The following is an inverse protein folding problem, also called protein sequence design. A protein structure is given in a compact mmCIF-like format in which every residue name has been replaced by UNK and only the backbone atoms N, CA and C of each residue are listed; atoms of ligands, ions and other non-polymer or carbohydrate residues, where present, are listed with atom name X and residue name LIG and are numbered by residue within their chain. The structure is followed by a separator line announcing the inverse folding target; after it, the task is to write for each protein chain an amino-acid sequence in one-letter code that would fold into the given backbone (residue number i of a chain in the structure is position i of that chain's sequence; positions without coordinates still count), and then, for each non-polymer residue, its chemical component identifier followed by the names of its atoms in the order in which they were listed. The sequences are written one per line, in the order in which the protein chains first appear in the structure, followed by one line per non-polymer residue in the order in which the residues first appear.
data_IF_220873148835
#
_entry.id   IF_220873148835
#
_cell.length_a   1.000
_cell.length_b   1.000
_cell.length_c   1.000
_cell.angle_alpha   90.00
_cell.angle_beta   90.00
_cell.angle_gamma   90.00
#
_symmetry.space_group_name_H-M   'P 1'
#
loop_
_entity.id
_entity.type
_entity.pdbx_description
1 polymer ?
#
# COMPACT_ATOMS: atom_id res chain seq x y z
N UNK A 1 9.20 21.71 -19.02
CA UNK A 1 8.99 21.11 -18.32
C UNK A 1 7.03 21.95 -18.09
N UNK A 2 5.96 21.41 -18.45
CA UNK A 2 4.76 22.71 -18.02
C UNK A 2 5.11 22.81 -16.48
N UNK A 3 4.51 23.74 -16.30
CA UNK A 3 4.18 24.90 -14.95
C UNK A 3 2.96 23.18 -14.55
N UNK A 4 2.05 23.47 -15.37
CA UNK A 4 0.62 22.52 -15.40
C UNK A 4 0.52 21.14 -15.00
N UNK A 5 1.80 20.69 -15.74
CA UNK A 5 1.91 18.67 -15.15
C UNK A 5 2.93 18.65 -13.59
N UNK A 6 4.01 19.60 -13.37
CA UNK A 6 3.85 19.80 -12.11
C UNK A 6 2.88 20.00 -11.04
N UNK A 7 1.79 20.55 -11.09
CA UNK A 7 0.94 20.85 -10.03
C UNK A 7 -0.33 19.29 -10.02
N UNK A 8 -0.17 19.07 -11.30
CA UNK A 8 -1.04 18.04 -11.40
C UNK A 8 -0.76 16.85 -10.90
N UNK A 9 0.84 16.29 -10.83
CA UNK A 9 1.76 15.42 -10.19
C UNK A 9 1.64 15.55 -8.76
N UNK A 10 1.66 16.76 -8.25
CA UNK A 10 1.45 16.77 -6.13
C UNK A 10 0.17 16.85 -6.15
N UNK A 11 -0.75 16.99 -6.70
CA UNK A 11 -2.52 17.03 -6.58
C UNK A 11 -2.59 15.82 -6.00
N UNK A 12 -2.12 14.72 -7.24
CA UNK A 12 -2.00 13.11 -7.50
C UNK A 12 -1.46 12.59 -6.10
N UNK A 13 -0.45 13.03 -5.96
CA UNK A 13 0.23 12.41 -4.59
C UNK A 13 -0.04 12.56 -3.41
N UNK A 14 -0.76 14.00 -3.33
CA UNK A 14 -1.54 14.39 -2.19
C UNK A 14 -2.82 13.45 -1.99
N UNK A 15 -3.44 13.21 -2.75
CA UNK A 15 -4.82 12.48 -2.76
C UNK A 15 -4.51 10.90 -2.28
N UNK A 16 -3.98 10.46 -3.37
CA UNK A 16 -3.25 9.03 -3.21
C UNK A 16 -2.73 8.94 -1.75
N UNK A 17 -2.41 9.85 -1.11
CA UNK A 17 -1.35 9.32 0.40
C UNK A 17 -2.81 9.80 1.60
N UNK A 18 -4.18 10.65 0.59
CA UNK A 18 -5.29 10.99 1.49
C UNK A 18 -5.65 8.86 1.71
N UNK A 19 -6.15 8.68 0.22
CA UNK A 19 -6.76 7.40 0.01
C UNK A 19 -6.20 6.68 0.77
N UNK A 20 -4.62 6.26 0.99
CA UNK A 20 -4.25 4.90 1.36
C UNK A 20 -4.26 5.45 3.21
N UNK A 21 -3.86 6.66 3.57
CA UNK A 21 -4.33 6.86 5.20
C UNK A 21 -5.81 6.71 5.53
N UNK A 22 -6.96 6.86 4.65
CA UNK A 22 -8.29 6.91 5.06
C UNK A 22 -8.31 5.27 5.61
N UNK A 23 -7.51 4.34 4.71
CA UNK A 23 -7.88 2.57 4.49
C UNK A 23 -6.08 2.44 5.12
N UNK A 24 -5.98 2.29 6.41
CA UNK A 24 -4.65 1.23 6.81
C UNK A 24 -5.03 0.19 6.79
N UNK A 25 -3.74 -0.74 6.70
CA UNK A 25 -3.82 -2.03 6.65
C UNK A 25 -2.63 -2.37 7.34
N UNK A 26 -2.77 -3.30 8.61
CA UNK A 26 -1.61 -4.03 9.48
C UNK A 26 -0.74 -5.09 8.75
N UNK A 27 0.17 -5.14 9.25
CA UNK A 27 1.19 -6.40 8.34
C UNK A 27 0.79 -7.86 8.46
N UNK A 28 0.74 -7.92 7.21
CA UNK A 28 0.55 -9.29 6.27
C UNK A 28 -0.92 -9.38 6.26
N UNK A 29 -1.79 -8.15 6.29
CA UNK A 29 -3.06 -8.25 5.88
C UNK A 29 -3.42 -6.82 4.59
N UNK A 30 -2.15 -6.25 4.20
CA UNK A 30 -2.61 -5.25 3.35
C UNK A 30 -2.70 -5.45 1.89
N UNK A 31 -3.49 -6.72 1.65
CA UNK A 31 -4.08 -6.79 0.39
C UNK A 31 -4.54 -6.05 -0.80
N UNK A 32 -5.40 -5.04 0.20
CA UNK A 32 -6.10 -3.75 -0.97
C UNK A 32 -4.94 -2.96 -0.73
N UNK A 33 -3.96 -2.31 -0.18
CA UNK A 33 -3.22 -1.73 -0.42
C UNK A 33 -2.22 -2.28 -1.62
N UNK A 34 -1.75 -3.57 -1.44
CA UNK A 34 -1.24 -4.22 -2.31
C UNK A 34 -1.42 -4.12 -4.08
N UNK A 35 -2.91 -4.56 -4.09
CA UNK A 35 -3.56 -4.07 -5.45
C UNK A 35 -3.53 -2.95 -5.70
N UNK A 36 -4.07 -1.77 -5.09
CA UNK A 36 -3.82 -0.45 -5.14
C UNK A 36 -2.30 -0.45 -6.15
N UNK A 37 -1.15 -0.51 -5.38
CA UNK A 37 -0.03 -0.12 -5.40
C UNK A 37 0.91 -1.22 -6.81
N UNK A 38 -0.07 -2.41 -6.85
CA UNK A 38 0.60 -3.45 -8.52
C UNK A 38 -0.37 -2.32 -9.13
N UNK A 39 -1.29 -2.40 -9.24
CA UNK A 39 -2.06 -1.28 -10.63
C UNK A 39 -1.13 -0.07 -10.82
N UNK A 40 -1.08 0.51 -10.09
CA UNK A 40 -0.22 1.45 -10.75
C UNK A 40 0.84 1.16 -10.85
N UNK A 41 1.73 0.50 -11.03
CA UNK A 41 3.18 -0.15 -11.37
C UNK A 41 3.11 -0.69 -12.59
N UNK A 42 1.73 -1.62 -12.74
CA UNK A 42 1.56 -2.21 -13.93
C UNK A 42 1.10 -1.09 -14.62
N UNK A 43 0.26 -0.08 -14.52
CA UNK A 43 0.48 1.08 -15.27
C UNK A 43 1.12 1.62 -15.72
N UNK A 44 2.24 1.91 -15.17
CA UNK A 44 3.15 2.31 -15.52
C UNK A 44 4.50 1.76 -16.52
N UNK A 45 4.04 0.62 -16.84
CA UNK A 45 5.32 -0.34 -17.20
C UNK A 45 6.37 -1.18 -17.00
N UNK A 46 6.32 -1.33 -15.54
CA UNK A 46 7.06 -1.88 -14.36
C UNK A 46 6.46 -3.75 -14.72
N UNK A 47 7.36 -4.54 -14.50
CA UNK A 47 7.19 -5.90 -14.23
C UNK A 47 6.75 -6.27 -12.70
N UNK A 48 5.92 -6.50 -12.01
CA UNK A 48 5.52 -7.26 -11.18
C UNK A 48 5.35 -8.20 -10.48
N UNK A 49 5.97 -8.67 -9.64
CA UNK A 49 6.24 -10.27 -9.12
C UNK A 49 5.41 -9.82 -7.52
N UNK A 50 4.67 -11.28 -7.19
CA UNK A 50 4.26 -11.15 -5.78
C UNK A 50 4.03 -12.64 -5.03
N UNK A 51 3.67 -13.29 -4.12
CA UNK A 51 3.71 -14.08 -3.72
C UNK A 51 4.68 -14.44 -3.54
N UNK A 52 4.54 -16.01 -3.16
CA UNK A 52 5.53 -16.89 -3.28
C UNK A 52 7.13 -16.72 -4.09
N UNK A 53 6.86 -15.53 -5.52
CA UNK A 53 7.82 -15.34 -6.13
C UNK A 53 9.03 -14.43 -5.26
N UNK A 54 8.44 -13.49 -4.51
CA UNK A 54 8.73 -12.79 -3.40
C UNK A 54 9.01 -13.23 -1.74
N UNK A 55 8.04 -14.01 -2.03
CA UNK A 55 8.21 -14.33 -0.48
C UNK A 55 8.89 -15.96 -0.10
N UNK A 56 9.36 -16.22 0.98
CA UNK A 56 9.73 -17.70 1.17
C UNK A 56 9.47 -18.01 2.62
N UNK A 57 8.23 -18.63 2.24
CA UNK A 57 7.47 -19.06 3.11
C UNK A 57 8.00 -19.32 4.65
N UNK A 58 9.20 -19.99 4.41
CA UNK A 58 9.88 -20.41 5.74
C UNK A 58 10.45 -19.32 6.80
N UNK A 59 10.18 -18.17 5.73
CA UNK A 59 11.02 -17.22 6.80
C UNK A 59 9.87 -16.10 7.05
N UNK A 60 9.06 -16.13 7.50
CA UNK A 60 7.69 -15.43 7.53
C UNK A 60 7.43 -15.53 9.04
N UNK A 61 6.90 -14.31 9.72
CA UNK A 61 7.47 -13.98 11.16
C UNK A 61 6.18 -12.79 11.15
N UNK A 62 5.61 -13.63 12.58
CA UNK A 62 4.66 -12.58 12.95
C UNK A 62 3.29 -12.82 12.39
N UNK A 63 3.01 -13.78 11.19
CA UNK A 63 1.92 -13.66 10.29
C UNK A 63 0.98 -14.45 11.13
N UNK A 64 -0.31 -13.92 10.98
CA UNK A 64 -1.59 -14.75 11.50
C UNK A 64 -2.52 -14.98 10.74
N UNK A 65 -2.67 -16.03 10.75
CA UNK A 65 -3.47 -16.79 9.48
C UNK A 65 -4.62 -16.30 9.56
N UNK A 66 -5.52 -16.06 11.19
CA UNK A 66 -7.34 -15.37 10.97
C UNK A 66 -7.14 -14.14 10.44
N UNK A 67 -5.94 -13.16 10.86
CA UNK A 67 -5.95 -11.58 10.29
C UNK A 67 -5.96 -11.61 8.81
N UNK A 68 -4.88 -12.77 8.16
CA UNK A 68 -4.45 -13.04 6.92
C UNK A 68 -5.91 -12.65 6.16
N UNK A 69 -7.00 -14.15 6.90
CA UNK A 69 -8.31 -14.74 6.25
C UNK A 69 -9.27 -12.69 6.33
N UNK A 70 -9.04 -12.46 7.34
CA UNK A 70 -10.18 -10.91 7.70
C UNK A 70 -9.47 -9.77 6.71
N UNK A 71 -8.55 -9.82 5.99
CA UNK A 71 -7.88 -8.92 5.28
C UNK A 71 -7.95 -8.94 3.98
N UNK A 72 -8.22 -10.37 3.70
CA UNK A 72 -8.37 -11.10 2.21
C UNK A 72 -10.00 -10.85 2.53
N UNK A 73 -10.96 -10.89 3.08
CA UNK A 73 -12.14 -10.38 3.13
C UNK A 73 -12.75 -8.86 3.08
N UNK A 74 -11.62 -8.66 3.55
CA UNK A 74 -11.92 -6.81 3.46
C UNK A 74 -11.53 -5.86 2.08
N UNK A 75 -10.62 -6.63 1.90
CA UNK A 75 -10.10 -6.54 0.08
C UNK A 75 -11.19 -6.71 -0.46
N UNK A 76 -11.48 -7.93 -0.52
CA UNK A 76 -12.65 -8.59 -1.26
C UNK A 76 -13.95 -7.65 -1.58
N UNK A 77 -14.27 -6.82 -0.21
CA UNK A 77 -15.68 -6.40 0.02
C UNK A 77 -15.05 -4.69 -0.63
N UNK A 78 -13.87 -4.58 -0.35
CA UNK A 78 -13.12 -3.11 -1.40
C UNK A 78 -13.29 -3.39 -2.61
N UNK A 79 -13.70 -4.55 -3.75
CA UNK A 79 -13.78 -4.67 -4.82
C UNK A 79 -12.27 -4.89 -5.51
N UNK A 80 -11.58 -5.34 -4.73
CA UNK A 80 -10.17 -6.22 -5.22
C UNK A 80 -10.98 -7.89 -5.65
N UNK A 81 -10.57 -8.40 -7.07
CA UNK A 81 -10.96 -9.13 -7.43
C UNK A 81 -10.24 -10.49 -6.88
N UNK A 82 -10.97 -11.25 -6.59
CA UNK A 82 -10.74 -12.73 -6.35
C UNK A 82 -8.96 -13.35 -6.89
N UNK A 83 -9.02 -12.98 -8.63
CA UNK A 83 -8.12 -13.45 -9.60
C UNK A 83 -6.70 -12.64 -9.01
N UNK A 84 -6.80 -11.53 -7.83
CA UNK A 84 -5.86 -10.53 -7.86
C UNK A 84 -5.45 -11.55 -6.52
N UNK A 85 -5.94 -12.03 -5.30
CA UNK A 85 -6.07 -12.59 -4.09
C UNK A 85 -5.28 -13.91 -4.46
N UNK A 86 -5.90 -14.28 -5.38
CA UNK A 86 -4.87 -15.51 -5.86
C UNK A 86 -3.13 -15.76 -6.01
N UNK A 87 -3.60 -14.57 -7.09
CA UNK A 87 -2.16 -14.25 -7.23
C UNK A 87 -1.31 -14.03 -6.25
N UNK A 88 -1.56 -13.40 -5.08
CA UNK A 88 -1.10 -12.94 -4.02
C UNK A 88 -0.79 -14.03 -2.81
N UNK A 89 -1.03 -15.44 -3.40
CA UNK A 89 -0.86 -16.62 -2.90
C UNK A 89 -0.88 -16.72 -1.55
N UNK A 90 -1.87 -15.31 -0.45
CA UNK A 90 -2.22 -15.16 0.09
C UNK A 90 -0.76 -14.17 1.24
N UNK A 91 0.03 -13.49 0.58
CA UNK A 91 1.34 -12.70 1.36
C UNK A 91 0.98 -11.46 -0.24
N UNK A 92 1.40 -10.42 0.91
CA UNK A 92 1.10 -9.02 0.83
C UNK A 92 2.31 -8.27 0.72
N UNK A 93 2.47 -6.79 -0.48
CA UNK A 93 3.53 -6.59 -0.67
C UNK A 93 3.83 -6.83 -2.13
N UNK A 94 4.79 -6.04 -2.79
CA UNK A 94 5.45 -6.51 -4.41
C UNK A 94 6.99 -6.62 -4.26
N UNK A 95 7.25 -6.76 -5.15
CA UNK A 95 8.93 -6.19 -5.94
C UNK A 95 8.26 -6.07 -7.44
N UNK A 96 8.47 -4.95 -7.71
CA UNK A 96 8.38 -4.04 -9.04
C UNK A 96 10.03 -4.04 -10.09
N UNK A 97 9.73 -4.64 -10.95
CA UNK A 97 11.16 -3.94 -11.84
C UNK A 97 10.63 -3.47 -13.29
N UNK A 98 12.14 -2.43 -12.80
CA UNK A 98 11.41 -1.52 -14.45
C UNK A 98 13.10 -1.75 -15.04
N UNK A 99 13.22 -2.53 -15.88
CA UNK A 99 14.41 -2.53 -17.40
C UNK A 99 14.12 -1.14 -17.75
N UNK A 100 15.21 -0.23 -17.92
CA UNK A 100 15.37 0.59 -18.66
C UNK A 100 16.06 0.97 -20.21
N UNK A 101 16.31 -0.60 -20.12
CA UNK A 101 17.63 -1.12 -21.74
C UNK A 101 18.71 -0.28 -21.59
N UNK A 102 19.42 0.58 -20.44
CA UNK A 102 20.31 0.94 -20.35
C UNK A 102 21.75 0.68 -19.58
N UNK A 103 22.61 0.22 -20.16
CA UNK A 103 23.67 0.03 -19.14
C UNK A 103 24.39 0.63 -17.57
N UNK A 104 24.18 0.06 -16.85
CA UNK A 104 24.48 0.90 -15.33
C UNK A 104 23.86 -0.21 -14.17
N UNK A 105 24.11 0.66 -12.97
CA UNK A 105 23.83 0.30 -11.82
C UNK A 105 22.46 -0.43 -11.87
N UNK A 106 22.10 -1.27 -11.26
CA UNK A 106 20.87 -1.66 -10.26
C UNK A 106 20.44 -0.86 -9.34
N UNK A 107 19.84 -0.23 -8.85
CA UNK A 107 19.07 0.46 -7.72
C UNK A 107 17.73 0.59 -7.40
N UNK A 108 17.50 -0.16 -5.87
CA UNK A 108 16.67 -0.71 -5.24
C UNK A 108 16.01 0.14 -4.52
N UNK A 109 14.94 0.35 -4.24
CA UNK A 109 14.47 1.34 -3.07
C UNK A 109 13.11 0.17 -2.56
N UNK A 110 13.34 0.00 -1.11
CA UNK A 110 12.33 -0.36 -0.31
C UNK A 110 11.01 0.85 0.35
N UNK A 111 10.24 0.12 0.63
CA UNK A 111 8.81 1.24 1.04
C UNK A 111 8.58 -0.11 2.25
N UNK A 112 7.95 0.59 3.12
CA UNK A 112 6.69 0.12 4.49
C UNK A 112 5.32 0.18 3.83
N UNK A 113 4.30 -0.68 4.13
CA UNK A 113 3.15 -0.13 3.02
C UNK A 113 2.18 -0.38 4.66
N UNK A 114 2.46 -0.91 5.63
CA UNK A 114 1.45 -1.66 6.83
C UNK A 114 1.17 0.21 7.82
N UNK A 115 0.25 -0.20 8.59
CA UNK A 115 0.00 0.42 9.28
C UNK A 115 0.33 0.49 10.59
N UNK A 116 0.23 0.75 11.74
CA UNK A 116 0.49 0.82 12.99
C UNK A 116 -0.73 0.78 13.93
N UNK A 117 -0.71 0.11 14.92
CA UNK A 117 -2.12 0.04 15.93
C UNK A 117 -2.25 1.08 16.92
N UNK A 118 -2.35 2.38 16.45
CA UNK A 118 -2.90 3.46 17.31
C UNK A 118 -3.85 3.89 16.97
N UNK A 119 -4.73 4.61 17.88
CA UNK A 119 -6.17 5.24 17.32
C UNK A 119 -5.57 6.34 17.21
N UNK A 120 -6.50 6.69 15.82
CA UNK A 120 -5.98 8.30 15.24
C UNK A 120 -6.94 9.05 16.48
N UNK A 121 -6.50 10.36 16.23
CA UNK A 121 -7.23 11.65 17.32
C UNK A 121 -8.40 12.01 16.80
N UNK A 122 -9.59 12.11 17.72
CA UNK A 122 -11.03 12.90 17.42
C UNK A 122 -10.90 14.12 17.54
N UNK A 123 -9.42 14.95 17.66
CA UNK A 123 -9.31 16.35 18.11
C UNK A 123 -9.96 17.14 16.42
N UNK A 124 -10.85 18.25 16.24
CA UNK A 124 -11.36 18.83 15.21
C UNK A 124 -10.42 19.26 14.64
N UNK A 125 -9.35 20.07 15.53
CA UNK A 125 -8.41 20.80 14.65
C UNK A 125 -7.73 19.65 14.06
N UNK A 126 -7.28 18.62 14.24
CA UNK A 126 -6.65 17.46 13.61
C UNK A 126 -6.68 17.38 11.96
N UNK A 127 -5.81 17.55 10.86
CA UNK A 127 -6.22 17.73 9.68
C UNK A 127 -6.72 16.70 9.24
N UNK A 128 -6.92 15.21 9.17
CA UNK A 128 -7.44 14.31 8.44
C UNK A 128 -8.98 14.68 8.86
N UNK A 129 -9.10 14.86 10.25
CA UNK A 129 -10.74 15.11 10.70
C UNK A 129 -10.91 16.50 9.92
N UNK A 130 -10.16 17.71 9.96
CA UNK A 130 -10.55 18.69 9.74
C UNK A 130 -11.09 18.31 7.75
N UNK A 131 -10.56 17.66 7.12
CA UNK A 131 -10.01 17.90 5.71
C UNK A 131 -10.86 16.48 4.95
N UNK A 132 -11.26 15.63 6.15
CA UNK A 132 -12.30 14.35 5.90
C UNK A 132 -11.59 13.28 5.07
N UNK A 133 -10.23 12.90 5.83
CA UNK A 133 -9.27 12.00 4.87
C UNK A 133 -9.26 10.78 6.36
N UNK A 134 -9.74 11.03 7.46
CA UNK A 134 -9.55 10.25 8.96
C UNK A 134 -9.26 8.97 8.14
N UNK A 135 -8.73 8.26 9.04
CA UNK A 135 -8.69 6.82 9.13
C UNK A 135 -10.15 5.97 9.23
N UNK A 136 -10.23 5.23 8.40
CA UNK A 136 -12.12 4.63 8.51
C UNK A 136 -11.72 2.48 9.36
N UNK A 137 -10.66 2.59 9.88
CA UNK A 137 -10.13 1.39 10.33
C UNK A 137 -10.26 1.77 11.47
N UNK A 138 -10.76 1.21 12.81
CA UNK A 138 -11.01 2.05 14.13
C UNK A 138 -9.44 0.95 15.01
N UNK A 139 -8.54 1.79 15.45
CA UNK A 139 -7.58 1.25 16.09
C UNK A 139 -6.22 1.38 15.43
N UNK A 140 -6.44 2.01 14.24
CA UNK A 140 -5.13 1.74 13.20
C UNK A 140 -4.94 3.05 12.29
N UNK A 141 -3.86 3.39 12.24
CA UNK A 141 -3.26 4.70 11.71
C UNK A 141 -2.03 4.32 11.11
N UNK A 142 -1.85 5.54 9.69
CA UNK A 142 -0.43 5.69 9.36
C UNK A 142 -0.23 6.75 9.68
N UNK A 143 0.66 6.07 11.39
CA UNK A 143 1.70 7.19 12.12
C UNK A 143 2.93 6.98 11.74
N UNK A 144 3.35 5.87 11.17
CA UNK A 144 5.07 6.41 11.10
C UNK A 144 5.48 7.10 10.18
N UNK A 145 6.45 7.73 10.67
CA UNK A 145 6.65 9.04 9.96
C UNK A 145 7.98 8.23 8.63
N UNK A 146 8.47 7.37 8.65
CA UNK A 146 9.31 6.45 7.69
C UNK A 146 8.93 7.07 6.43
N UNK A 147 7.63 7.33 6.45
CA UNK A 147 6.80 7.50 5.03
C UNK A 147 6.84 8.66 4.28
N UNK A 148 7.00 9.58 4.87
CA UNK A 148 7.05 11.39 4.73
C UNK A 148 8.33 11.94 4.56
N UNK A 149 9.04 11.10 3.97
CA UNK A 149 10.55 11.39 3.29
C UNK A 149 10.64 11.19 1.83
#
# INVERSE_FOLDING_TARGET
MDINGKMTYTKQLVEQRRELHQWPEEGWTEFWTTNYIVNKLRSWGYEVLLGTKIINPEQVFGRNEKLVQEGIKNALARGVSQSFIDETEGYTGCVALLDTGKEGPTTAFRFDIDCVCVNETDNPEHKPNKEGFRSQHAGFMHACGHRSE
#
